data_IF_890754713525
#
_entry.id   IF_890754713525
#
_cell.length_a   1.000
_cell.length_b   1.000
_cell.length_c   1.000
_cell.angle_alpha   90.00
_cell.angle_beta   90.00
_cell.angle_gamma   90.00
#
_symmetry.space_group_name_H-M   'P 1'
#
loop_
_entity.id
_entity.type
_entity.pdbx_description
1 polymer ?
#
# COMPACT_ATOMS: atom_id res chain seq x y z
N UNK A 1 0.67 -22.48 -20.64
CA UNK A 1 -0.05 -23.07 -19.32
C UNK A 1 0.20 -22.58 -17.89
N UNK A 2 1.64 -22.72 -17.64
CA UNK A 2 2.16 -22.07 -16.11
C UNK A 2 2.26 -20.86 -16.18
N UNK A 3 2.73 -20.16 -17.28
CA UNK A 3 2.76 -18.74 -17.04
C UNK A 3 1.74 -18.18 -17.07
N UNK A 4 0.24 -18.52 -17.37
CA UNK A 4 -1.04 -18.35 -17.18
C UNK A 4 -1.48 -18.29 -15.75
N UNK A 5 -1.23 -19.95 -15.50
CA UNK A 5 -1.64 -19.91 -13.44
C UNK A 5 -1.10 -19.15 -12.87
N UNK A 6 0.50 -18.79 -13.10
CA UNK A 6 1.30 -17.78 -12.22
C UNK A 6 0.64 -16.43 -12.26
N UNK A 7 0.41 -15.97 -13.15
CA UNK A 7 -0.22 -14.31 -13.10
C UNK A 7 -2.01 -14.47 -12.84
N UNK A 8 -2.71 -15.65 -12.75
CA UNK A 8 -3.90 -15.61 -11.99
C UNK A 8 -3.48 -15.68 -10.16
N UNK A 9 -2.62 -16.48 -9.98
CA UNK A 9 -2.55 -16.21 -8.87
C UNK A 9 -1.81 -15.05 -8.00
N UNK A 10 -1.37 -14.67 -9.23
CA UNK A 10 -0.19 -12.97 -8.55
C UNK A 10 -1.46 -12.41 -8.60
N UNK A 11 -2.43 -11.95 -9.79
CA UNK A 11 -3.36 -10.99 -9.65
C UNK A 11 -4.37 -11.25 -8.46
N UNK A 12 -5.00 -12.79 -8.10
CA UNK A 12 -5.53 -12.99 -7.45
C UNK A 12 -4.95 -12.85 -5.79
N UNK A 13 -3.97 -12.93 -5.63
CA UNK A 13 -3.33 -12.96 -4.32
C UNK A 13 -3.51 -11.20 -4.26
N UNK A 14 -2.72 -10.03 -4.94
CA UNK A 14 -2.76 -8.62 -5.01
C UNK A 14 -4.94 -8.04 -5.04
N UNK A 15 -5.08 -8.86 -5.61
CA UNK A 15 -6.71 -8.15 -6.04
C UNK A 15 -6.88 -8.83 -4.14
N UNK A 16 -6.74 -9.95 -3.32
CA UNK A 16 -7.26 -10.23 -1.89
C UNK A 16 -6.60 -9.16 -1.31
N UNK A 17 -5.22 -9.10 -1.33
CA UNK A 17 -4.54 -7.78 -0.56
C UNK A 17 -4.93 -6.61 -0.68
N UNK A 18 -5.61 -6.09 -1.88
CA UNK A 18 -5.75 -4.75 -1.98
C UNK A 18 -7.46 -4.62 -1.37
N UNK A 19 -8.25 -5.86 -1.34
CA UNK A 19 -9.54 -5.88 -0.84
C UNK A 19 -9.58 -5.20 1.26
N UNK A 20 -8.33 -6.19 1.18
CA UNK A 20 -8.05 -5.89 2.71
C UNK A 20 -7.35 -4.56 3.14
N UNK A 21 -6.75 -4.16 2.47
CA UNK A 21 -5.96 -2.59 2.48
C UNK A 21 -6.95 -2.17 2.71
N UNK A 22 -7.95 -1.67 1.66
CA UNK A 22 -9.22 -0.31 1.46
C UNK A 22 -9.58 -0.57 2.45
N UNK A 23 -9.57 -1.36 3.92
CA UNK A 23 -10.31 -1.47 5.01
C UNK A 23 -9.59 -0.47 5.98
N UNK A 24 -8.13 -0.12 5.55
CA UNK A 24 -7.65 0.49 6.31
C UNK A 24 -8.33 1.84 6.57
N UNK A 25 -8.18 2.74 7.65
CA UNK A 25 -8.53 4.04 8.09
C UNK A 25 -8.43 5.22 7.57
N UNK A 26 -6.99 5.45 7.14
CA UNK A 26 -6.28 6.20 6.52
C UNK A 26 -6.85 5.89 4.69
N UNK A 27 -7.33 4.86 4.38
CA UNK A 27 -7.29 4.77 2.85
C UNK A 27 -8.27 6.13 2.00
N UNK A 28 -9.28 6.23 2.73
CA UNK A 28 -10.08 7.77 2.05
C UNK A 28 -9.04 9.13 2.33
N UNK A 29 -8.17 9.32 3.45
CA UNK A 29 -7.78 10.45 3.67
C UNK A 29 -6.46 10.75 3.19
N UNK A 30 -5.58 9.73 2.40
CA UNK A 30 -4.50 9.61 2.11
C UNK A 30 -4.32 9.30 0.49
N UNK A 31 -4.15 10.74 -0.63
CA UNK A 31 -4.23 10.43 -1.94
C UNK A 31 -2.72 9.93 -2.37
N UNK A 32 -1.46 9.90 -1.26
CA UNK A 32 -0.12 10.04 -1.60
C UNK A 32 -0.30 8.17 -1.12
N UNK A 33 -1.04 7.82 0.23
CA UNK A 33 -0.45 6.66 0.44
C UNK A 33 -1.12 5.66 -0.30
N UNK A 34 -2.39 5.85 -0.89
CA UNK A 34 -2.90 5.34 -2.05
C UNK A 34 -2.24 4.75 -3.47
N UNK A 35 -1.22 6.71 -3.60
CA UNK A 35 -0.94 6.39 -5.15
C UNK A 35 0.69 5.36 -4.73
N UNK A 36 1.15 5.35 -3.64
CA UNK A 36 2.34 4.83 -3.32
C UNK A 36 1.99 3.38 -3.01
N UNK A 37 1.02 2.78 -2.81
CA UNK A 37 0.47 1.17 -2.60
C UNK A 37 -0.06 0.67 -4.19
N UNK A 38 -0.27 1.57 -4.82
CA UNK A 38 -0.95 1.02 -6.58
C UNK A 38 0.59 0.79 -7.10
N UNK A 39 1.40 2.03 -7.28
CA UNK A 39 2.71 1.60 -7.14
C UNK A 39 3.70 0.46 -6.80
N UNK A 40 3.40 0.08 -5.77
CA UNK A 40 3.67 -0.86 -4.77
C UNK A 40 3.04 -2.34 -5.91
N UNK A 41 1.59 -2.25 -6.55
CA UNK A 41 1.32 -3.60 -7.17
C UNK A 41 1.74 -3.85 -8.40
N UNK A 42 2.15 -2.99 -8.69
CA UNK A 42 2.67 -2.52 -10.22
C UNK A 42 3.97 -3.31 -10.12
N UNK A 43 4.65 -2.55 -9.63
CA UNK A 43 6.15 -3.16 -9.12
C UNK A 43 6.17 -4.90 -8.66
N UNK A 44 5.25 -5.01 -7.84
CA UNK A 44 5.22 -6.38 -7.82
C UNK A 44 5.23 -7.23 -8.85
N UNK A 45 3.81 -7.03 -9.61
CA UNK A 45 3.59 -7.78 -10.55
C UNK A 45 5.03 -7.88 -11.94
N UNK A 46 5.32 -6.66 -12.01
CA UNK A 46 6.95 -6.49 -12.40
C UNK A 46 7.79 -7.51 -12.05
N UNK A 47 7.55 -7.63 -11.03
CA UNK A 47 8.73 -8.57 -10.11
C UNK A 47 8.60 -9.87 -10.52
N UNK A 48 7.48 -10.24 -9.85
CA UNK A 48 6.69 -11.41 -10.43
C UNK A 48 6.93 -11.68 -12.36
N UNK A 49 6.38 -11.11 -12.87
CA UNK A 49 7.27 -11.51 -14.20
C UNK A 49 8.40 -11.84 -14.69
N UNK A 50 9.65 -10.46 -13.93
CA UNK A 50 10.73 -11.39 -14.28
C UNK A 50 11.45 -12.41 -13.31
N UNK A 51 11.10 -12.65 -12.43
CA UNK A 51 11.74 -14.07 -11.52
C UNK A 51 11.25 -15.46 -12.29
N UNK A 52 9.60 -14.97 -12.99
CA UNK A 52 9.46 -16.38 -13.35
C UNK A 52 10.03 -16.50 -14.91
N UNK A 53 10.38 -15.47 -16.07
CA UNK A 53 11.34 -15.66 -17.15
C UNK A 53 12.83 -15.82 -16.52
N UNK A 54 13.08 -16.16 -15.34
CA UNK A 54 14.72 -16.40 -14.95
C UNK A 54 14.70 -17.33 -15.46
N UNK A 55 15.55 -18.27 -15.68
CA UNK A 55 16.15 -19.49 -16.08
C UNK A 55 16.91 -19.95 -14.77
N UNK A 56 17.56 -19.08 -14.02
CA UNK A 56 18.28 -19.67 -12.74
C UNK A 56 18.14 -18.48 -11.82
N UNK A 57 18.77 -18.88 -10.67
CA UNK A 57 18.90 -17.56 -9.43
C UNK A 57 19.89 -17.22 -9.27
N UNK A 58 20.94 -17.26 -10.59
CA UNK A 58 22.27 -15.84 -10.87
C UNK A 58 21.83 -15.81 -12.31
N UNK A 59 20.84 -15.60 -12.79
CA UNK A 59 20.68 -14.62 -13.73
C UNK A 59 20.21 -13.44 -13.76
N UNK A 60 20.85 -12.63 -15.06
CA UNK A 60 20.40 -11.15 -14.67
C UNK A 60 18.77 -10.84 -14.54
N UNK A 61 17.87 -11.44 -15.10
CA UNK A 61 16.58 -11.70 -14.75
C UNK A 61 16.08 -11.97 -13.78
N UNK A 62 16.60 -12.79 -12.83
CA UNK A 62 16.57 -12.80 -11.32
C UNK A 62 17.13 -11.82 -10.83
N UNK A 63 17.73 -10.86 -10.67
CA UNK A 63 18.60 -9.89 -10.20
C UNK A 63 17.55 -8.42 -10.41
N UNK A 64 16.85 -8.27 -11.64
CA UNK A 64 16.05 -7.13 -11.65
C UNK A 64 14.52 -7.46 -11.07
N UNK A 65 14.60 -8.98 -10.58
CA UNK A 65 13.28 -9.20 -10.55
C UNK A 65 13.39 -8.99 -9.11
N UNK A 66 13.88 -9.61 -8.24
CA UNK A 66 14.69 -8.55 -7.13
C UNK A 66 14.66 -7.55 -6.96
N UNK A 67 15.55 -6.45 -7.61
CA UNK A 67 15.28 -5.27 -7.83
C UNK A 67 13.80 -4.24 -7.58
N UNK A 68 12.74 -4.81 -8.38
CA UNK A 68 11.42 -4.42 -8.13
C UNK A 68 10.97 -4.92 -7.49
N UNK A 69 10.82 -5.81 -6.46
CA UNK A 69 10.72 -6.47 -5.13
C UNK A 69 10.59 -6.16 -4.20
N UNK A 70 12.68 -5.14 -4.15
CA UNK A 70 12.79 -4.46 -3.19
C UNK A 70 11.76 -2.81 -3.24
N UNK A 71 11.81 -2.54 -4.79
CA UNK A 71 11.18 -1.14 -4.92
C UNK A 71 9.57 -1.22 -4.75
N UNK A 72 8.97 -2.04 -4.99
CA UNK A 72 7.52 -2.39 -4.45
C UNK A 72 7.57 -2.20 -2.64
N UNK A 73 8.68 -3.29 -2.56
CA UNK A 73 8.44 -3.16 -0.59
C UNK A 73 8.39 -1.58 -0.12
N UNK A 74 9.67 -0.88 -0.93
CA UNK A 74 9.44 0.38 -0.51
C UNK A 74 8.88 1.25 -0.42
N UNK A 75 7.96 1.18 -1.59
CA UNK A 75 6.68 1.65 -2.35
C UNK A 75 5.45 1.84 -1.06
N UNK A 76 5.14 -0.05 -1.15
CA UNK A 76 4.31 -0.47 0.50
C UNK A 76 4.42 0.46 1.29
N UNK A 77 5.99 0.31 2.19
CA UNK A 77 6.03 0.65 3.19
C UNK A 77 5.95 2.33 3.58
N UNK A 78 6.04 3.12 2.04
CA UNK A 78 5.77 4.42 2.09
C UNK A 78 4.22 4.70 2.44
N UNK A 79 3.78 4.04 1.59
CA UNK A 79 1.91 3.71 1.21
C UNK A 79 1.27 3.80 2.47
N UNK A 80 1.65 2.96 3.42
CA UNK A 80 1.27 2.55 4.72
C UNK A 80 1.75 4.08 5.83
N UNK A 81 2.98 3.90 5.35
CA UNK A 81 3.77 5.02 6.44
C UNK A 81 2.58 6.79 6.28
N UNK A 82 2.21 6.65 5.36
CA UNK A 82 1.52 8.07 5.14
C UNK A 82 -0.10 7.43 5.34
N UNK A 83 -0.79 6.89 5.08
CA UNK A 83 -1.76 6.05 5.71
C UNK A 83 -2.02 6.27 7.49
N UNK A 84 -1.14 6.13 7.80
CA UNK A 84 -0.51 5.98 9.33
C UNK A 84 -0.92 7.40 10.24
N UNK A 85 0.02 8.21 9.33
CA UNK A 85 0.25 9.78 9.37
C UNK A 85 -1.10 10.04 9.58
N UNK A 86 -1.66 10.11 8.42
CA UNK A 86 -3.25 10.80 8.42
C UNK A 86 -4.01 10.24 9.44
N UNK A 87 -3.83 9.10 9.53
CA UNK A 87 -5.05 8.63 10.57
C UNK A 87 -4.35 9.33 11.92
N UNK A 88 -3.33 9.08 12.29
CA UNK A 88 -2.53 9.88 13.53
C UNK A 88 -2.71 11.24 13.63
N UNK A 89 -2.88 12.23 12.39
CA UNK A 89 -3.13 13.51 12.51
C UNK A 89 -4.82 13.67 12.79
N UNK A 90 -5.22 13.03 12.32
CA UNK A 90 -7.12 13.39 12.31
C UNK A 90 -7.62 12.76 13.94
N UNK A 91 -6.33 12.02 14.61
CA UNK A 91 -6.63 11.28 16.08
C UNK A 91 -6.58 12.60 16.92
N UNK A 92 -5.37 13.53 16.34
CA UNK A 92 -4.75 14.56 17.39
C UNK A 92 -5.44 15.47 17.39
N UNK A 93 -6.38 15.48 16.16
CA UNK A 93 -6.91 17.09 15.57
C UNK A 93 -8.70 16.79 16.37
N UNK A 94 -9.26 15.34 16.87
CA UNK A 94 -10.15 15.12 16.82
C UNK A 94 -9.93 15.10 18.75
N UNK A 95 -8.77 14.88 18.99
CA UNK A 95 -8.64 15.17 20.82
C UNK A 95 -9.08 17.08 20.66
N UNK A 96 -7.78 17.12 19.83
CA UNK A 96 -8.23 19.12 20.35
C UNK A 96 -9.83 19.44 19.95
N UNK A 97 -10.26 18.99 19.43
CA UNK A 97 -11.94 19.35 19.18
C UNK A 97 -12.54 19.30 20.88
N UNK A 98 -12.33 17.41 21.06
CA UNK A 98 -13.05 17.12 22.10
C UNK A 98 -12.71 17.69 23.81
N UNK A 99 -11.32 18.06 23.86
CA UNK A 99 -10.82 19.33 25.09
C UNK A 99 -11.43 20.89 25.04
N UNK A 100 -11.72 21.26 24.00
CA UNK A 100 -12.89 22.76 23.61
C UNK A 100 -13.84 22.67 24.87
N UNK A 101 -14.04 23.48 26.19
CA UNK A 101 -15.39 23.21 26.80
C UNK A 101 -16.31 24.06 26.03
N UNK A 102 -17.54 23.15 26.68
CA UNK A 102 -18.80 23.70 25.88
C UNK A 102 -19.31 25.53 25.98
N UNK A 103 -19.29 26.03 24.80
CA UNK A 103 -19.57 27.15 24.65
C UNK A 103 -20.69 27.63 25.53
N UNK A 104 -21.18 28.25 26.64
CA UNK A 104 -21.74 28.94 27.36
C UNK A 104 -22.57 29.68 26.29
N UNK A 105 -22.36 29.69 25.20
CA UNK A 105 -23.74 30.88 24.09
C UNK A 105 -25.04 30.05 23.88
N UNK A 106 -25.26 29.09 24.83
CA UNK A 106 -26.78 28.81 24.83
C UNK A 106 -27.44 29.62 26.08
N UNK A 107 -27.03 30.60 26.93
CA UNK A 107 -26.96 31.11 28.24
C UNK A 107 -27.53 32.53 28.32
N UNK A 108 -27.93 32.84 27.19
CA UNK A 108 -29.12 34.26 26.73
C UNK A 108 -30.07 34.05 26.43
#
# INVERSE_FOLDING_TARGET
MESTVSALAVLAVLTAWHLRNRRHPGWLASPDGRFYIFCGYALVAIAAYWLQEAPTATAWEWAFGNLWALAGMVALVLGFGHLNRVTAEHALASQAVETLAPSDASAN
#
